data_IF_295104019564
#
_entry.id   IF_295104019564
#
_cell.length_a   1.000
_cell.length_b   1.000
_cell.length_c   1.000
_cell.angle_alpha   90.00
_cell.angle_beta   90.00
_cell.angle_gamma   90.00
#
_symmetry.space_group_name_H-M   'P 1'
#
loop_
_entity.id
_entity.type
_entity.pdbx_description
1 polymer ?
#
# COMPACT_ATOMS: atom_id res chain seq x y z
N UNK A 1 -25.75 -8.55 8.21
CA UNK A 1 -24.12 -9.25 8.06
C UNK A 1 -24.41 -11.08 7.65
N UNK A 2 -25.30 -11.51 8.10
CA UNK A 2 -25.82 -13.30 7.80
C UNK A 2 -25.58 -12.78 6.83
N UNK A 3 -26.22 -12.67 5.85
CA UNK A 3 -26.45 -13.09 4.20
C UNK A 3 -25.58 -12.64 3.61
N UNK A 4 -23.97 -12.02 3.98
CA UNK A 4 -23.13 -11.31 3.12
C UNK A 4 -22.26 -12.81 3.24
N UNK A 5 -21.59 -13.30 4.55
CA UNK A 5 -20.72 -14.24 4.72
C UNK A 5 -21.32 -15.48 4.56
N UNK A 6 -22.60 -15.63 4.50
CA UNK A 6 -23.40 -16.94 3.67
C UNK A 6 -23.35 -17.19 2.40
N UNK A 7 -23.53 -16.03 1.43
CA UNK A 7 -23.18 -15.67 0.18
C UNK A 7 -21.40 -15.90 -0.30
N UNK A 8 -21.05 -15.57 0.33
CA UNK A 8 -19.63 -15.41 -0.23
C UNK A 8 -18.84 -16.94 0.47
N UNK A 9 -19.12 -17.31 1.63
CA UNK A 9 -18.90 -18.44 2.31
C UNK A 9 -19.26 -19.99 1.05
N UNK A 10 -20.46 -19.59 0.00
CA UNK A 10 -20.90 -20.13 -0.79
C UNK A 10 -19.76 -20.58 -2.04
N UNK A 11 -19.46 -19.03 -2.64
CA UNK A 11 -18.35 -18.92 -3.52
C UNK A 11 -17.24 -19.14 -3.59
N UNK A 12 -16.38 -19.47 -2.12
CA UNK A 12 -14.95 -19.07 -1.36
C UNK A 12 -15.69 -19.81 -0.23
N UNK A 13 -15.24 -21.20 0.03
CA UNK A 13 -15.33 -21.63 1.58
C UNK A 13 -14.62 -20.99 2.70
N UNK A 14 -13.57 -20.70 2.27
CA UNK A 14 -12.59 -20.23 3.33
C UNK A 14 -12.43 -18.58 2.91
N UNK A 15 -13.82 -18.03 2.98
CA UNK A 15 -13.97 -16.03 2.42
C UNK A 15 -13.49 -16.08 4.68
N UNK A 16 -12.62 -14.83 4.87
CA UNK A 16 -12.29 -14.57 6.06
C UNK A 16 -12.74 -13.30 5.61
N UNK A 17 -13.80 -12.71 6.41
CA UNK A 17 -14.13 -10.92 6.01
C UNK A 17 -13.40 -10.52 7.18
N UNK A 18 -12.67 -10.40 7.90
CA UNK A 18 -11.97 -9.75 9.38
C UNK A 18 -10.49 -9.91 8.65
N UNK A 19 -10.12 -9.99 7.91
CA UNK A 19 -8.82 -9.70 7.45
C UNK A 19 -8.31 -8.28 6.64
N UNK A 20 -7.55 -7.71 7.57
CA UNK A 20 -7.65 -6.37 7.31
C UNK A 20 -6.49 -6.02 6.14
N UNK A 21 -6.80 -4.93 5.07
CA UNK A 21 -5.95 -4.95 3.79
C UNK A 21 -4.22 -4.02 4.64
N UNK A 22 -3.90 -4.88 3.98
CA UNK A 22 -2.43 -4.06 4.63
C UNK A 22 -2.05 -2.64 3.91
N UNK A 23 -1.59 -1.84 4.74
CA UNK A 23 -1.05 -0.70 4.26
C UNK A 23 0.10 -0.37 3.77
N UNK A 24 -0.10 -0.26 2.21
CA UNK A 24 0.68 0.31 1.39
C UNK A 24 0.80 1.40 1.16
N UNK A 25 1.82 1.50 -0.31
CA UNK A 25 2.05 3.16 -0.82
C UNK A 25 2.70 2.76 -2.27
N UNK A 26 2.61 3.98 -3.15
CA UNK A 26 3.22 4.03 -4.12
C UNK A 26 4.14 5.03 -4.33
N UNK A 27 5.28 4.78 -4.76
CA UNK A 27 6.47 5.97 -4.83
C UNK A 27 5.90 6.48 -6.15
N UNK A 28 6.00 8.20 -6.69
CA UNK A 28 5.57 8.76 -7.35
C UNK A 28 7.07 9.07 -8.49
N UNK A 29 7.62 8.29 -9.29
CA UNK A 29 8.66 8.19 -9.71
C UNK A 29 9.19 9.48 -10.46
N UNK A 30 8.05 10.05 -10.86
CA UNK A 30 8.31 11.71 -11.71
C UNK A 30 8.82 13.21 -10.96
N UNK A 31 8.40 12.76 -9.27
CA UNK A 31 8.79 13.62 -8.38
C UNK A 31 10.20 13.30 -7.61
N UNK A 32 10.39 12.07 -7.63
CA UNK A 32 11.55 11.25 -7.08
C UNK A 32 12.30 10.07 -7.13
N UNK A 33 13.06 10.16 -6.57
CA UNK A 33 13.82 8.33 -6.85
C UNK A 33 13.71 7.40 -6.29
N UNK A 34 13.28 6.49 -6.70
CA UNK A 34 12.27 5.10 -5.49
C UNK A 34 13.63 4.79 -4.51
N UNK A 35 14.83 4.49 -4.96
CA UNK A 35 15.78 4.23 -3.27
C UNK A 35 15.92 5.32 -2.79
N UNK A 36 15.83 6.72 -3.41
CA UNK A 36 16.21 7.96 -2.32
C UNK A 36 15.17 8.03 -1.49
N UNK A 37 13.61 7.93 -1.62
CA UNK A 37 12.63 7.77 -0.67
C UNK A 37 12.52 6.57 0.05
N UNK A 38 12.55 5.50 -0.54
CA UNK A 38 12.83 4.23 0.41
C UNK A 38 13.92 4.57 1.67
N UNK A 39 15.25 5.31 1.21
CA UNK A 39 15.89 5.22 2.26
C UNK A 39 15.79 6.31 3.53
N UNK A 40 15.02 7.50 2.46
CA UNK A 40 14.30 8.28 3.99
C UNK A 40 13.66 8.13 4.88
N UNK A 41 12.79 7.12 3.92
CA UNK A 41 11.66 6.54 4.89
C UNK A 41 12.01 5.32 5.94
N UNK A 42 12.88 4.58 5.56
CA UNK A 42 13.66 3.44 6.40
C UNK A 42 14.49 4.42 7.89
N UNK A 43 15.24 5.51 7.08
CA UNK A 43 15.86 6.38 8.43
C UNK A 43 14.97 7.51 9.53
N UNK A 44 13.83 7.43 9.41
CA UNK A 44 12.54 7.65 9.14
C UNK A 44 11.31 6.23 10.76
N UNK A 45 12.31 5.35 10.72
CA UNK A 45 11.85 4.16 10.98
C UNK A 45 10.52 3.09 10.63
N UNK A 46 10.24 4.06 9.24
CA UNK A 46 9.52 2.65 8.61
C UNK A 46 9.88 1.73 8.18
N UNK A 47 9.15 0.88 8.49
CA UNK A 47 9.50 -0.74 7.75
C UNK A 47 9.03 -0.52 6.26
N UNK A 48 9.59 -0.41 5.23
CA UNK A 48 8.87 -1.29 4.25
C UNK A 48 9.01 -2.60 3.70
N UNK A 49 7.93 -3.21 2.89
CA UNK A 49 8.24 -4.49 2.16
C UNK A 49 7.83 -4.56 0.63
N UNK A 50 8.60 -4.77 0.26
CA UNK A 50 8.47 -4.63 -1.44
C UNK A 50 7.21 -5.43 -2.29
N UNK A 51 6.16 -4.66 -2.89
CA UNK A 51 5.07 -5.34 -3.21
C UNK A 51 5.28 -5.74 -4.98
N UNK A 52 4.32 -6.91 -5.46
CA UNK A 52 5.02 -7.03 -6.59
C UNK A 52 4.23 -6.33 -7.76
N UNK A 53 4.02 -4.85 -7.21
CA UNK A 53 3.58 -3.82 -8.23
C UNK A 53 4.97 -2.68 -8.37
N UNK A 54 5.49 -2.32 -9.51
CA UNK A 54 6.44 -1.60 -9.51
C UNK A 54 6.37 -0.45 -8.94
N UNK A 55 7.76 0.52 -7.91
CA UNK A 55 7.26 1.21 -6.83
C UNK A 55 6.19 1.09 -5.74
N UNK A 56 5.78 -0.37 -5.85
CA UNK A 56 4.71 -0.55 -4.73
C UNK A 56 5.52 -1.20 -3.17
N UNK A 57 4.94 -0.46 -2.14
CA UNK A 57 5.54 -1.08 -0.90
C UNK A 57 4.24 -1.41 0.09
N UNK A 58 4.21 -1.89 0.62
CA UNK A 58 3.17 -2.19 2.10
C UNK A 58 4.22 -1.41 3.15
N UNK A 59 3.55 -0.71 4.52
CA UNK A 59 4.44 -0.45 5.00
C UNK A 59 3.95 -0.56 6.67
N UNK A 60 4.91 0.06 7.72
CA UNK A 60 4.25 0.31 9.09
C UNK A 60 5.60 0.90 9.73
N UNK A 61 4.45 1.89 10.72
CA UNK A 61 5.14 2.74 11.55
C UNK A 61 4.37 2.82 12.71
N UNK A 62 4.99 3.53 13.52
CA UNK A 62 4.63 4.43 14.79
C UNK A 62 3.82 5.46 14.52
N UNK A 63 3.74 5.89 13.48
CA UNK A 63 3.22 7.77 13.54
C UNK A 63 2.76 7.50 12.03
N UNK A 64 1.77 8.40 11.76
CA UNK A 64 1.15 8.79 10.68
C UNK A 64 2.21 9.16 9.36
N UNK A 65 2.09 8.22 8.37
CA UNK A 65 3.04 9.03 7.46
C UNK A 65 2.78 9.94 6.27
N UNK A 66 1.86 10.05 6.52
CA UNK A 66 0.82 11.03 5.84
C UNK A 66 1.48 13.00 6.41
N UNK A 67 2.64 12.62 7.65
CA UNK A 67 2.86 13.91 7.89
C UNK A 67 4.39 14.46 7.75
N UNK A 68 4.67 12.86 6.24
CA UNK A 68 6.06 13.10 6.46
C UNK A 68 6.77 14.42 5.43
N UNK A 69 7.59 14.81 5.47
CA UNK A 69 7.91 15.54 4.16
C UNK A 69 7.77 14.65 3.12
N UNK A 70 8.15 13.76 2.47
CA UNK A 70 8.34 13.10 1.46
C UNK A 70 6.77 13.21 0.82
N UNK A 71 6.07 12.60 1.64
CA UNK A 71 4.49 12.37 1.84
C UNK A 71 3.74 13.79 0.92
N UNK A 72 4.27 15.15 1.93
CA UNK A 72 3.85 16.33 1.23
C UNK A 72 4.32 17.04 0.21
N UNK A 73 5.63 16.12 0.05
CA UNK A 73 6.10 16.56 -1.54
C UNK A 73 5.77 15.95 -2.45
N UNK A 74 4.96 14.81 -2.33
CA UNK A 74 4.36 14.11 -3.54
C UNK A 74 4.83 13.28 -3.91
N UNK A 75 6.31 12.58 -3.16
CA UNK A 75 7.14 11.29 -3.59
C UNK A 75 6.31 10.04 -2.86
N UNK A 76 5.15 10.19 -2.29
CA UNK A 76 4.52 9.12 -2.57
C UNK A 76 3.33 8.82 -2.33
N UNK A 77 2.04 8.04 -2.62
CA UNK A 77 0.74 8.15 -2.61
C UNK A 77 0.52 7.20 -1.13
N UNK A 78 -0.36 7.37 -0.57
CA UNK A 78 -0.73 5.85 0.14
C UNK A 78 -2.32 5.51 -0.26
N UNK A 79 -2.06 4.11 -0.81
CA UNK A 79 -3.02 3.60 -1.71
C UNK A 79 -3.07 2.33 -1.85
N UNK A 80 -3.92 1.45 -1.59
CA UNK A 80 -4.01 0.21 -1.25
C UNK A 80 -3.81 -0.60 -2.81
N UNK A 81 -2.98 -2.19 -2.00
CA UNK A 81 -2.05 -2.76 -3.22
C UNK A 81 -3.42 -3.16 -4.60
N UNK A 82 -4.33 -3.17 -4.21
CA UNK A 82 -5.72 -3.51 -5.49
C UNK A 82 -5.68 -2.06 -6.32
N UNK A 83 -6.21 -1.03 -5.57
CA UNK A 83 -6.15 -0.14 -6.38
C UNK A 83 -4.98 0.47 -7.09
N UNK A 84 -3.58 0.24 -6.27
CA UNK A 84 -2.40 -0.09 -7.78
C UNK A 84 -2.58 -0.77 -8.81
N UNK A 85 -2.78 -1.85 -8.52
CA UNK A 85 -3.01 -2.87 -9.85
C UNK A 85 -3.69 -2.16 -11.67
N UNK A 86 -4.71 -1.59 -10.92
CA UNK A 86 -5.63 -0.89 -12.34
C UNK A 86 -4.55 -0.14 -12.78
N UNK A 87 -3.55 1.07 -12.36
CA UNK A 87 -2.48 1.92 -13.15
C UNK A 87 -1.53 1.12 -13.43
N UNK A 88 -1.06 -0.73 -13.17
CA UNK A 88 -0.24 -1.34 -13.60
C UNK A 88 -0.25 -1.89 -14.99
N UNK A 89 -1.56 -2.45 -14.79
CA UNK A 89 -2.43 -3.03 -16.10
C UNK A 89 -2.64 -2.15 -17.37
N UNK A 90 -2.92 -0.34 -17.43
CA UNK A 90 -2.88 0.08 -18.51
C UNK A 90 -1.82 0.46 -19.26
N UNK A 91 -0.56 0.20 -18.28
CA UNK A 91 0.96 1.20 -18.63
C UNK A 91 1.67 0.03 -19.78
#
# INVERSE_FOLDING_TARGET
MAYFDERYKKICPDFEPEKPEERSLRINTLCAVEKEVVARLEAEEVMLTKQPIPNSYAFTAEFSISSTTEHLLGYFYMQGLASQCVAHVLA
#
